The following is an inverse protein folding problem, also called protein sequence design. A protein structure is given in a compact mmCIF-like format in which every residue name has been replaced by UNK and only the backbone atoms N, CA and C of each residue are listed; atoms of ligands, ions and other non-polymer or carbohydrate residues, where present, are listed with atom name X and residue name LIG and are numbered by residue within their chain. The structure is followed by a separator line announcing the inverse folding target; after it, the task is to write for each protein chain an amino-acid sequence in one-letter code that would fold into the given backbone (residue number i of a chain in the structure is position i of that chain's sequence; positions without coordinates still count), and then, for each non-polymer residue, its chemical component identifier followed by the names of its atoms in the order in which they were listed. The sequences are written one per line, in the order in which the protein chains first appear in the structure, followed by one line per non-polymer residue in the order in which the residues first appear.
data_IF_661895798465
#
_entry.id   IF_661895798465
#
_cell.length_a   1.000
_cell.length_b   1.000
_cell.length_c   1.000
_cell.angle_alpha   90.00
_cell.angle_beta   90.00
_cell.angle_gamma   90.00
#
_symmetry.space_group_name_H-M   'P 1'
#
loop_
_entity.id
_entity.type
_entity.pdbx_description
1 polymer ?
#
# COMPACT_ATOMS: atom_id res chain seq x y z
N UNK A 1 -40.41 -16.21 -35.65
CA UNK A 1 -39.76 -16.42 -34.48
C UNK A 1 -39.14 -14.75 -34.02
N UNK A 2 -39.74 -14.76 -32.88
CA UNK A 2 -39.12 -13.30 -32.22
C UNK A 2 -37.99 -12.75 -31.61
N UNK A 3 -37.14 -12.15 -31.88
CA UNK A 3 -36.07 -11.85 -31.40
C UNK A 3 -36.69 -11.31 -29.76
N UNK A 4 -35.54 -11.80 -28.63
CA UNK A 4 -35.85 -11.36 -27.72
C UNK A 4 -34.97 -10.36 -27.23
N UNK A 5 -36.14 -9.17 -27.07
CA UNK A 5 -35.21 -7.46 -26.11
C UNK A 5 -34.97 -8.41 -24.98
N UNK A 6 -33.90 -8.88 -24.44
CA UNK A 6 -33.67 -8.51 -23.26
C UNK A 6 -33.93 -7.49 -22.22
N UNK A 7 -34.88 -6.60 -21.55
CA UNK A 7 -35.27 -6.17 -21.16
C UNK A 7 -33.76 -5.38 -19.93
N UNK A 8 -33.24 -3.79 -20.23
CA UNK A 8 -32.68 -3.63 -19.54
C UNK A 8 -33.32 -2.90 -18.08
N UNK A 9 -32.70 -3.43 -17.03
CA UNK A 9 -33.87 -2.82 -15.89
C UNK A 9 -32.62 -1.65 -15.53
N UNK A 10 -32.96 -0.58 -15.18
CA UNK A 10 -32.38 0.37 -14.27
C UNK A 10 -32.59 0.39 -12.88
N UNK A 11 -31.93 1.09 -12.42
CA UNK A 11 -31.78 1.16 -10.72
C UNK A 11 -31.42 -0.36 -10.29
N UNK A 12 -29.91 -0.39 -9.28
CA UNK A 12 -29.69 -1.40 -8.14
C UNK A 12 -29.05 -0.56 -7.40
N UNK A 13 -28.49 0.27 -6.65
CA UNK A 13 -27.71 0.31 -5.97
C UNK A 13 -25.65 0.22 -6.30
N UNK A 14 -25.15 1.09 -6.57
CA UNK A 14 -23.85 1.28 -7.08
C UNK A 14 -22.70 1.06 -5.33
N UNK A 15 -22.87 -0.07 -4.77
CA UNK A 15 -22.11 -0.07 -3.51
C UNK A 15 -20.91 0.44 -4.34
N UNK A 16 -19.94 1.22 -3.64
CA UNK A 16 -18.53 1.69 -4.06
C UNK A 16 -17.48 0.51 -4.02
N UNK A 17 -16.62 0.36 -5.10
CA UNK A 17 -15.93 -1.09 -4.95
C UNK A 17 -14.89 -1.30 -3.52
N UNK A 18 -14.35 -1.99 -3.80
CA UNK A 18 -13.78 -1.74 -1.99
C UNK A 18 -12.26 -0.79 -2.12
N UNK A 19 -11.80 -0.58 -3.61
CA UNK A 19 -10.67 0.24 -4.05
C UNK A 19 -11.39 1.66 -3.46
N UNK A 20 -12.61 2.20 -4.07
CA UNK A 20 -13.61 3.36 -4.24
C UNK A 20 -13.53 3.74 -2.53
N UNK A 21 -13.78 3.14 -1.64
CA UNK A 21 -13.62 3.12 -0.49
C UNK A 21 -12.20 3.27 0.73
N UNK A 22 -11.40 2.83 0.21
CA UNK A 22 -10.16 3.65 0.45
C UNK A 22 -9.32 4.37 0.07
N UNK A 23 -9.79 4.84 -1.21
CA UNK A 23 -9.71 6.49 -2.25
C UNK A 23 -10.21 7.02 -1.08
N UNK A 24 -11.53 7.37 -0.85
CA UNK A 24 -11.90 8.19 0.54
C UNK A 24 -11.24 8.64 1.46
N UNK A 25 -11.28 7.41 2.17
CA UNK A 25 -10.43 7.50 3.33
C UNK A 25 -8.67 8.23 2.88
N UNK A 26 -7.84 7.42 2.02
CA UNK A 26 -6.44 7.66 2.31
C UNK A 26 -6.11 9.34 1.02
N UNK A 27 -7.07 9.07 0.03
CA UNK A 27 -7.05 9.92 -1.47
C UNK A 27 -7.51 11.43 -1.20
N UNK A 28 -9.03 11.57 -1.52
CA UNK A 28 -9.34 12.19 -1.94
C UNK A 28 -11.04 12.69 -0.56
N UNK A 29 -11.20 11.89 0.04
CA UNK A 29 -12.20 12.23 1.25
C UNK A 29 -12.36 13.15 2.17
N UNK A 30 -13.29 13.42 2.87
CA UNK A 30 -13.43 14.37 4.51
C UNK A 30 -12.40 13.98 5.26
N UNK A 31 -12.24 12.76 5.77
CA UNK A 31 -11.55 12.55 6.30
C UNK A 31 -10.21 12.69 7.00
N UNK A 32 -9.55 12.36 5.50
CA UNK A 32 -8.24 12.64 4.88
C UNK A 32 -8.10 14.30 5.46
N UNK A 33 -8.98 15.01 4.52
CA UNK A 33 -8.63 16.67 4.70
C UNK A 33 -8.62 17.31 6.22
N UNK A 34 -9.96 16.59 6.67
CA UNK A 34 -9.82 17.45 8.42
C UNK A 34 -8.55 16.42 8.92
N UNK A 35 -8.18 15.60 8.72
CA UNK A 35 -6.56 14.73 9.63
C UNK A 35 -5.46 15.73 9.61
N UNK A 36 -5.58 15.87 7.93
CA UNK A 36 -4.29 16.89 7.65
C UNK A 36 -4.46 18.62 7.48
N UNK A 37 -5.50 19.02 7.90
CA UNK A 37 -5.86 20.76 8.57
C UNK A 37 -5.91 20.85 10.10
N UNK A 38 -6.03 19.30 10.81
CA UNK A 38 -5.68 19.41 12.26
C UNK A 38 -3.94 19.16 12.65
N UNK A 39 -3.57 19.14 11.43
CA UNK A 39 -1.52 18.59 11.21
C UNK A 39 -1.58 18.10 13.03
N UNK A 40 -2.03 16.65 13.06
CA UNK A 40 -1.87 15.93 14.12
C UNK A 40 -0.65 15.21 14.23
N UNK A 41 0.23 15.18 13.32
CA UNK A 41 1.51 14.45 12.80
C UNK A 41 1.95 15.83 12.45
N UNK A 42 3.71 15.30 12.30
CA UNK A 42 4.93 15.95 12.05
C UNK A 42 5.01 15.79 10.27
N UNK A 43 4.62 14.79 10.55
CA UNK A 43 4.80 13.60 8.66
C UNK A 43 3.39 13.88 8.24
N UNK A 44 2.97 14.62 7.19
CA UNK A 44 2.07 14.22 6.29
C UNK A 44 1.54 13.39 5.85
N UNK A 45 2.79 12.27 6.01
CA UNK A 45 2.54 11.11 5.50
C UNK A 45 1.90 10.04 6.29
N UNK A 46 2.72 10.02 7.70
CA UNK A 46 1.89 9.68 9.06
C UNK A 46 0.63 8.98 8.98
N UNK A 47 -0.39 9.63 8.51
CA UNK A 47 -1.49 8.59 8.59
C UNK A 47 -1.85 7.95 7.59
N UNK A 48 -1.72 7.89 5.90
CA UNK A 48 -1.64 7.68 5.32
C UNK A 48 -1.16 6.50 4.86
N UNK A 49 -0.19 5.80 6.01
CA UNK A 49 0.69 4.58 6.02
C UNK A 49 -0.39 3.95 7.35
N UNK A 50 -0.90 4.30 8.14
CA UNK A 50 -1.76 3.77 8.83
C UNK A 50 -2.76 2.71 8.14
N UNK A 51 -2.55 1.64 8.49
CA UNK A 51 -3.59 0.48 8.22
C UNK A 51 -4.89 0.78 8.95
N UNK A 52 -6.11 0.11 8.37
CA UNK A 52 -7.40 0.70 9.00
C UNK A 52 -7.19 -1.29 9.91
N UNK A 53 -7.98 -0.72 11.07
CA UNK A 53 -7.97 -1.63 11.87
C UNK A 53 -9.51 -2.70 11.96
N UNK A 54 -10.35 -2.13 11.16
CA UNK A 54 -11.64 -2.46 10.50
C UNK A 54 -12.06 -2.04 8.89
N UNK A 55 -13.27 -2.48 8.78
CA UNK A 55 -13.59 -2.27 7.24
C UNK A 55 -13.55 -0.80 7.31
N UNK A 56 -13.25 -0.60 5.19
CA UNK A 56 -13.30 0.50 5.08
C UNK A 56 -14.53 1.36 5.42
N UNK A 57 -15.71 0.87 4.62
CA UNK A 57 -16.76 1.30 5.33
C UNK A 57 -17.42 1.51 6.36
N UNK A 58 -17.00 0.85 7.35
CA UNK A 58 -17.10 1.30 8.90
C UNK A 58 -16.62 2.29 9.54
N UNK A 59 -15.13 2.40 9.26
CA UNK A 59 -14.73 3.70 9.18
C UNK A 59 -15.34 5.23 9.07
N UNK A 60 -15.98 4.62 7.48
CA UNK A 60 -16.63 6.14 7.12
C UNK A 60 -17.89 6.02 7.52
N UNK A 61 -18.06 5.50 7.67
CA UNK A 61 -19.40 5.49 8.41
C UNK A 61 -19.29 5.85 10.11
N UNK A 62 -18.89 5.47 11.13
CA UNK A 62 -18.52 6.26 12.00
C UNK A 62 -17.85 7.58 12.02
N UNK A 63 -16.95 7.84 11.12
CA UNK A 63 -16.52 9.28 11.00
C UNK A 63 -17.46 10.50 10.27
N UNK A 64 -18.42 9.70 9.46
CA UNK A 64 -20.03 10.19 9.54
C UNK A 64 -20.90 10.96 10.91
N UNK A 65 -20.54 10.08 11.45
CA UNK A 65 -21.38 9.94 12.88
C UNK A 65 -20.64 11.12 13.65
N UNK A 66 -19.34 11.17 13.79
CA UNK A 66 -18.58 11.84 14.59
C UNK A 66 -18.81 13.44 14.21
N UNK A 67 -18.56 13.37 12.91
CA UNK A 67 -18.27 14.87 12.04
C UNK A 67 -20.17 15.07 12.27
N UNK A 68 -21.04 14.65 12.69
CA UNK A 68 -22.09 15.27 12.42
C UNK A 68 -22.41 15.45 14.18
N UNK A 69 -21.99 14.77 14.85
CA UNK A 69 -21.99 15.46 16.35
C UNK A 69 -21.21 16.39 16.52
N UNK A 70 -20.50 17.30 15.53
CA UNK A 70 -19.62 18.55 16.18
C UNK A 70 -19.84 19.72 14.74
N UNK A 71 -21.18 19.50 14.16
CA UNK A 71 -20.75 20.06 12.80
C UNK A 71 -19.83 20.13 11.95
N UNK A 72 -19.22 19.31 11.43
CA UNK A 72 -18.25 19.34 10.78
C UNK A 72 -16.85 19.81 11.33
N UNK A 73 -16.95 20.40 12.41
CA UNK A 73 -15.67 20.68 13.40
C UNK A 73 -15.20 19.96 14.26
N UNK A 74 -14.68 19.11 13.76
CA UNK A 74 -14.32 18.00 14.72
C UNK A 74 -12.63 18.54 15.65
N UNK A 75 -12.88 18.45 17.25
CA UNK A 75 -11.89 19.16 17.97
C UNK A 75 -10.45 17.99 17.68
N UNK A 76 -9.86 18.45 17.84
CA UNK A 76 -8.09 18.07 17.52
C UNK A 76 -7.76 16.56 18.53
N UNK A 77 -8.56 16.38 19.16
CA UNK A 77 -8.56 15.30 20.26
C UNK A 77 -9.12 14.80 20.26
N UNK A 78 -10.58 14.69 19.85
CA UNK A 78 -11.58 13.37 19.56
C UNK A 78 -11.41 12.87 18.20
N UNK A 79 -10.18 13.72 17.41
CA UNK A 79 -10.03 13.64 15.62
C UNK A 79 -8.85 12.31 16.11
N UNK A 80 -7.78 12.76 16.95
CA UNK A 80 -6.93 11.37 17.20
C UNK A 80 -7.17 10.44 18.27
N UNK A 81 -7.85 10.28 18.96
CA UNK A 81 -8.98 9.24 19.24
C UNK A 81 -9.44 8.59 18.61
N UNK A 82 -10.27 9.05 17.55
CA UNK A 82 -11.56 8.36 16.33
C UNK A 82 -9.77 7.55 15.56
N UNK A 83 -8.82 8.05 15.38
CA UNK A 83 -7.84 7.68 14.81
C UNK A 83 -7.40 6.30 15.21
N UNK A 84 -6.97 6.77 16.64
CA UNK A 84 -6.24 5.60 17.86
C UNK A 84 -7.21 4.14 17.77
N UNK A 85 -8.70 4.51 17.43
CA UNK A 85 -9.52 3.30 17.87
C UNK A 85 -9.33 2.52 16.78
N UNK A 86 -9.42 3.24 15.49
CA UNK A 86 -9.88 2.49 13.67
C UNK A 86 -8.44 2.44 12.70
N UNK A 87 -7.73 2.93 12.90
CA UNK A 87 -6.43 2.46 12.55
C UNK A 87 -4.98 1.91 13.76
N UNK A 88 -4.06 1.62 12.44
CA UNK A 88 -2.94 0.43 13.23
C UNK A 88 -2.09 1.73 13.45
N UNK A 89 -0.57 1.20 13.97
CA UNK A 89 0.42 2.48 13.59
C UNK A 89 1.32 1.46 12.72
N UNK A 90 1.30 3.00 11.48
CA UNK A 90 2.48 2.40 10.39
C UNK A 90 3.79 2.20 10.70
N UNK A 91 4.18 1.32 9.89
CA UNK A 91 5.35 1.15 9.37
C UNK A 91 5.43 -0.65 10.11
N UNK A 92 4.87 -1.11 10.48
CA UNK A 92 4.75 -2.34 11.10
C UNK A 92 4.76 -3.85 9.87
N UNK A 93 3.80 -3.02 9.09
CA UNK A 93 3.45 -3.82 7.78
C UNK A 93 4.83 -4.44 6.79
N UNK A 94 6.38 -3.95 7.18
CA UNK A 94 7.68 -4.05 6.18
C UNK A 94 8.55 -4.71 7.42
N UNK A 95 9.04 -5.53 6.91
CA UNK A 95 9.60 -6.53 7.55
C UNK A 95 11.19 -6.52 6.99
N UNK A 96 12.38 -6.57 7.49
CA UNK A 96 13.69 -7.03 6.62
C UNK A 96 13.56 -8.07 5.98
N UNK A 97 14.23 -7.84 4.90
CA UNK A 97 13.89 -8.90 4.44
C UNK A 97 15.66 -9.12 2.98
N UNK A 98 16.18 -10.39 3.21
CA UNK A 98 17.04 -10.48 2.17
C UNK A 98 16.20 -11.79 1.18
N UNK A 99 16.59 -11.41 -0.23
CA UNK A 99 16.08 -12.83 -1.25
C UNK A 99 16.98 -13.54 -0.94
N UNK A 100 16.80 -15.08 -1.15
CA UNK A 100 17.07 -16.17 -1.20
C UNK A 100 18.28 -16.70 -2.20
N UNK A 101 18.00 -15.84 -3.13
CA UNK A 101 19.00 -15.96 -4.68
C UNK A 101 20.41 -14.68 -3.99
N UNK A 102 19.92 -13.86 -2.98
CA UNK A 102 21.42 -12.71 -2.49
C UNK A 102 22.67 -13.35 -2.72
N UNK A 103 23.60 -12.39 -3.77
CA UNK A 103 24.95 -13.18 -3.33
C UNK A 103 25.64 -11.40 -3.10
N UNK A 104 26.48 -11.58 -2.26
CA UNK A 104 27.27 -10.45 -2.36
C UNK A 104 28.32 -9.43 -3.18
N UNK A 105 28.44 -10.46 -3.83
CA UNK A 105 29.21 -10.04 -4.93
C UNK A 105 28.51 -10.88 -7.04
N UNK A 106 27.69 -10.70 -6.97
CA UNK A 106 26.92 -11.46 -7.93
C UNK A 106 27.93 -10.89 -9.70
N UNK A 107 27.89 -12.11 -9.90
CA UNK A 107 29.07 -12.34 -11.10
C UNK A 107 28.77 -10.90 -12.36
N UNK A 108 27.42 -10.69 -12.68
CA UNK A 108 27.22 -9.47 -13.61
C UNK A 108 27.27 -8.52 -13.48
N UNK A 109 28.41 -8.30 -12.67
CA UNK A 109 29.01 -6.36 -12.11
C UNK A 109 30.25 -7.08 -12.54
N UNK A 110 31.16 -8.01 -12.90
CA UNK A 110 31.87 -8.19 -13.92
C UNK A 110 32.31 -7.62 -15.35
N UNK A 111 31.13 -7.84 -15.81
CA UNK A 111 30.99 -7.62 -17.22
C UNK A 111 30.76 -6.44 -16.89
N UNK A 112 30.69 -4.92 -15.66
CA UNK A 112 30.78 -3.57 -16.29
C UNK A 112 32.32 -3.27 -16.16
N UNK A 113 32.94 -2.97 -17.22
CA UNK A 113 34.29 -2.34 -17.52
C UNK A 113 35.14 -1.17 -17.41
N UNK A 114 34.31 -0.22 -16.54
CA UNK A 114 34.90 0.65 -15.81
C UNK A 114 34.94 0.64 -14.56
N UNK A 115 35.77 0.81 -14.32
CA UNK A 115 36.18 0.31 -12.45
C UNK A 115 35.30 1.28 -11.91
N UNK A 116 34.98 2.64 -12.30
CA UNK A 116 34.08 3.42 -11.37
C UNK A 116 32.84 2.99 -11.40
N UNK A 117 32.38 2.89 -12.33
CA UNK A 117 30.68 2.09 -12.62
C UNK A 117 30.54 1.29 -11.80
N UNK A 118 31.50 0.02 -11.90
CA UNK A 118 31.27 -1.41 -11.31
C UNK A 118 31.21 -1.05 -9.60
N UNK A 119 32.33 0.13 -9.22
CA UNK A 119 32.29 0.17 -7.69
C UNK A 119 31.08 0.93 -7.18
N UNK A 120 30.27 1.65 -8.00
CA UNK A 120 29.26 2.51 -7.87
C UNK A 120 27.96 1.06 -7.70
N UNK A 121 28.35 0.24 -8.91
CA UNK A 121 26.87 -0.91 -8.84
C UNK A 121 27.33 -1.51 -7.89
N UNK A 122 28.16 -1.63 -7.11
CA UNK A 122 28.63 -2.65 -6.08
C UNK A 122 28.03 -1.92 -4.67
N UNK A 123 27.83 -0.72 -4.47
CA UNK A 123 27.33 -0.03 -3.82
C UNK A 123 26.05 0.11 -3.68
N UNK A 124 25.50 0.10 -4.97
CA UNK A 124 24.32 0.20 -4.98
C UNK A 124 23.37 -1.29 -4.32
N UNK A 125 24.05 -2.33 -5.20
CA UNK A 125 23.26 -3.63 -5.03
C UNK A 125 23.40 -4.00 -3.15
N UNK A 126 24.29 -3.52 -2.58
CA UNK A 126 24.75 -3.68 -0.96
C UNK A 126 23.39 -2.26 -0.45
N UNK A 127 22.81 -1.60 -0.85
CA UNK A 127 22.00 -0.55 -0.84
C UNK A 127 20.44 -1.16 -1.06
N UNK A 128 20.60 -2.02 -1.96
CA UNK A 128 19.38 -2.69 -2.19
C UNK A 128 18.79 -3.81 -1.10
N UNK A 129 19.94 -4.40 -0.86
CA UNK A 129 19.90 -5.08 0.29
C UNK A 129 19.23 -4.47 1.35
N UNK A 130 19.47 -3.45 1.78
CA UNK A 130 19.20 -2.63 2.79
C UNK A 130 18.16 -2.42 3.14
N UNK A 131 17.28 -1.55 1.36
CA UNK A 131 16.22 -1.12 1.22
C UNK A 131 14.98 -2.18 1.09
N UNK A 132 15.64 -3.59 0.90
CA UNK A 132 14.57 -4.69 0.60
C UNK A 132 13.95 -4.59 2.09
N UNK A 133 12.11 -4.88 1.81
CA UNK A 133 11.69 -5.27 3.13
C UNK A 133 10.56 -6.63 2.45
N UNK A 134 9.97 -7.30 3.40
CA UNK A 134 8.66 -8.11 3.24
C UNK A 134 7.69 -7.83 3.70
N UNK A 135 6.48 -7.42 2.62
CA UNK A 135 5.21 -7.29 3.44
C UNK A 135 4.76 -8.42 4.28
N UNK A 136 4.26 -8.31 5.56
CA UNK A 136 4.05 -9.11 6.55
C UNK A 136 2.40 -9.10 6.93
N UNK A 137 1.76 -10.55 7.47
CA UNK A 137 0.40 -10.25 7.62
C UNK A 137 -0.63 -10.41 6.49
N UNK A 138 -1.80 -10.36 6.43
CA UNK A 138 -2.68 -10.59 5.49
C UNK A 138 -3.10 -9.92 4.17
N UNK A 139 -1.59 -9.17 4.28
CA UNK A 139 -1.31 -7.91 2.90
C UNK A 139 -0.31 -9.10 2.57
N UNK A 140 0.40 -9.94 3.22
CA UNK A 140 1.28 -11.03 2.48
C UNK A 140 1.13 -11.33 0.91
N UNK A 141 1.65 -10.71 0.14
CA UNK A 141 0.76 -12.27 -1.19
C UNK A 141 1.40 -13.36 -1.16
N UNK A 142 0.31 -14.83 -1.63
CA UNK A 142 0.38 -16.05 -1.03
C UNK A 142 1.77 -16.39 -1.97
N UNK A 143 2.47 -16.88 -1.40
CA UNK A 143 3.85 -17.61 -2.07
C UNK A 143 2.86 -18.94 -2.87
N UNK A 144 3.28 -18.52 -4.32
CA UNK A 144 2.88 -19.69 -4.91
C UNK A 144 3.27 -20.82 -4.84
N UNK A 145 3.18 -21.57 -4.30
CA UNK A 145 3.66 -22.80 -4.01
C UNK A 145 2.91 -23.74 -5.03
N UNK A 146 3.83 -23.92 -6.53
CA UNK A 146 4.08 -24.40 -7.57
C UNK A 146 3.42 -23.89 -8.95
N UNK A 147 4.14 -23.72 -9.68
CA UNK A 147 3.90 -23.33 -11.43
C UNK A 147 3.07 -23.26 -12.08
N UNK A 148 3.41 -22.21 -12.20
CA UNK A 148 3.04 -21.48 -13.21
C UNK A 148 3.65 -20.47 -13.97
N UNK A 149 4.41 -20.37 -14.94
CA UNK A 149 5.24 -19.13 -15.39
C UNK A 149 3.84 -18.33 -16.05
N UNK A 150 3.82 -17.23 -15.47
CA UNK A 150 3.18 -15.67 -15.91
C UNK A 150 2.50 -14.64 -14.89
N UNK A 151 2.58 -15.09 -13.72
CA UNK A 151 2.87 -13.35 -13.00
C UNK A 151 3.55 -12.55 -13.38
N UNK A 152 3.16 -11.35 -13.37
CA UNK A 152 4.24 -10.31 -13.93
C UNK A 152 4.90 -9.42 -12.45
N UNK A 153 4.43 -10.16 -11.34
CA UNK A 153 4.38 -9.52 -10.29
C UNK A 153 5.26 -10.87 -9.32
N UNK A 154 5.98 -11.84 -9.63
CA UNK A 154 6.71 -12.93 -9.04
C UNK A 154 7.37 -12.50 -8.10
N UNK A 155 7.78 -12.58 -7.22
CA UNK A 155 9.06 -11.98 -6.41
C UNK A 155 10.29 -11.53 -7.21
N UNK A 156 10.48 -9.98 -6.54
CA UNK A 156 12.05 -9.20 -6.93
C UNK A 156 12.76 -10.36 -6.59
N UNK A 157 13.32 -11.08 -7.67
CA UNK A 157 14.68 -11.75 -8.04
C UNK A 157 15.52 -10.83 -8.00
N UNK A 158 17.39 -11.44 -7.71
CA UNK A 158 17.99 -10.45 -8.03
C UNK A 158 18.38 -10.58 -9.57
N UNK A 159 18.05 -11.77 -10.54
CA UNK A 159 18.16 -12.14 -11.87
C UNK A 159 17.39 -11.01 -12.40
N UNK A 160 16.12 -10.96 -11.63
CA UNK A 160 15.47 -9.58 -12.45
C UNK A 160 16.01 -8.55 -12.35
N UNK A 161 16.74 -8.10 -11.83
CA UNK A 161 17.17 -6.84 -11.47
C UNK A 161 18.61 -6.73 -12.50
N UNK A 162 18.80 -7.82 -13.22
CA UNK A 162 19.91 -7.53 -14.42
C UNK A 162 19.15 -7.42 -15.47
N UNK A 163 18.31 -7.56 -15.54
CA UNK A 163 17.48 -7.36 -16.90
C UNK A 163 17.01 -6.18 -16.78
N UNK A 164 17.18 -5.32 -15.53
CA UNK A 164 16.44 -3.12 -15.65
C UNK A 164 18.32 -2.65 -16.30
N UNK A 165 19.07 -3.51 -15.78
CA UNK A 165 20.97 -2.82 -16.16
C UNK A 165 21.58 -3.42 -17.47
#
# INVERSE_FOLDING_TARGET
MPQTLVLFSPDGADSPLPNSLCSQIYCQGELLCQVQMAKLYQDDKQFVDMPLSVAPDQVLQRFKELAQLHNLSIPQQELRDFIQEHFQAGGQELQPWTPEDWKDSPQFLQKILDPRLRAWAEQLHQLWKKLGKKVSGPLAWPRETGVRAGSPFGAFTVERLGHIF
#
